data_IF_046550497583
#
_entry.id   IF_046550497583
#
_cell.length_a   1.000
_cell.length_b   1.000
_cell.length_c   1.000
_cell.angle_alpha   90.00
_cell.angle_beta   90.00
_cell.angle_gamma   90.00
#
_symmetry.space_group_name_H-M   'P 1'
#
loop_
_entity.id
_entity.type
_entity.pdbx_description
1 polymer ?
#
# COMPACT_ATOMS: atom_id res chain seq x y z
N UNK A 1 -5.74 22.08 7.75
CA UNK A 1 -4.13 21.29 6.91
C UNK A 1 -4.50 19.98 6.78
N UNK A 2 -4.80 19.19 5.93
CA UNK A 2 -5.12 18.04 5.68
C UNK A 2 -3.37 17.26 5.75
N UNK A 3 -3.19 16.55 5.99
CA UNK A 3 -1.71 16.24 6.38
C UNK A 3 -1.73 15.31 4.75
N UNK A 4 -0.76 15.29 3.86
CA UNK A 4 -0.56 14.60 2.48
C UNK A 4 -0.61 13.12 2.59
N UNK A 5 0.27 12.82 4.32
CA UNK A 5 0.65 11.49 4.12
C UNK A 5 -0.97 10.92 4.09
N UNK A 6 -2.01 11.32 4.55
CA UNK A 6 -3.67 11.18 4.07
C UNK A 6 -3.90 10.70 3.35
N UNK A 7 -3.54 11.81 2.16
CA UNK A 7 -4.15 11.69 0.80
C UNK A 7 -4.05 10.36 0.44
N UNK A 8 -2.32 10.40 0.22
CA UNK A 8 -1.89 9.01 -0.30
C UNK A 8 -1.76 7.68 0.42
N UNK A 9 -2.11 7.56 1.44
CA UNK A 9 -2.60 6.48 1.93
C UNK A 9 -3.97 6.33 1.35
N UNK A 10 -4.95 7.08 1.49
CA UNK A 10 -6.21 6.69 0.70
C UNK A 10 -6.08 6.13 -0.59
N UNK A 11 -5.50 6.79 -1.23
CA UNK A 11 -5.26 6.73 -2.98
C UNK A 11 -4.64 5.22 -3.10
N UNK A 12 -3.42 5.03 -1.94
CA UNK A 12 -2.95 3.49 -2.90
C UNK A 12 -3.43 2.68 -2.44
N UNK A 13 -4.53 2.50 -0.97
CA UNK A 13 -5.97 1.82 -0.47
C UNK A 13 -7.12 1.59 -1.75
N UNK A 14 -6.93 2.87 -2.39
CA UNK A 14 -8.54 2.74 -3.01
C UNK A 14 -7.91 1.61 -4.43
N UNK A 15 -6.47 1.74 -4.86
CA UNK A 15 -6.02 1.02 -5.84
C UNK A 15 -5.59 -0.36 -5.94
N UNK A 16 -5.15 -0.99 -4.81
CA UNK A 16 -5.24 -1.86 -4.25
C UNK A 16 -6.80 -2.69 -4.20
N UNK A 17 -7.81 -1.95 -3.69
CA UNK A 17 -9.23 -2.46 -4.17
C UNK A 17 -9.35 -2.97 -5.46
N UNK A 18 -9.43 -1.82 -6.24
CA UNK A 18 -9.78 -1.93 -7.73
C UNK A 18 -8.78 -3.35 -8.56
N UNK A 19 -7.51 -3.43 -8.05
CA UNK A 19 -6.73 -4.61 -8.27
C UNK A 19 -7.10 -5.81 -7.25
N UNK A 20 -7.65 -6.33 -6.96
CA UNK A 20 -8.19 -6.94 -5.93
C UNK A 20 -9.52 -7.65 -6.56
N UNK A 21 -10.77 -6.65 -6.80
CA UNK A 21 -11.58 -6.83 -7.36
C UNK A 21 -10.82 -7.56 -9.02
N UNK A 22 -9.91 -7.15 -9.82
CA UNK A 22 -9.88 -7.06 -11.48
C UNK A 22 -9.58 -8.93 -10.90
N UNK A 23 -8.58 -9.10 -9.95
CA UNK A 23 -7.91 -10.21 -9.23
C UNK A 23 -9.34 -11.04 -9.33
N UNK A 24 -10.16 -11.09 -9.24
CA UNK A 24 -11.46 -11.92 -8.78
C UNK A 24 -11.86 -12.42 -7.26
N UNK A 25 -10.64 -11.38 -6.64
CA UNK A 25 -10.48 -11.87 -4.75
C UNK A 25 -11.77 -11.61 -4.39
N UNK A 26 -12.13 -12.39 -3.12
CA UNK A 26 -13.70 -12.24 -2.47
C UNK A 26 -13.23 -10.98 -1.53
N UNK A 27 -14.72 -10.54 -1.25
CA UNK A 27 -14.11 -9.16 0.03
C UNK A 27 -12.92 -9.50 1.03
N UNK A 28 -13.36 -10.90 1.76
CA UNK A 28 -12.25 -11.18 2.90
C UNK A 28 -10.88 -11.12 2.11
N UNK A 29 -10.40 -11.75 1.26
CA UNK A 29 -9.06 -11.63 0.65
C UNK A 29 -8.71 -10.51 0.60
N UNK A 30 -9.30 -9.67 -0.35
CA UNK A 30 -9.23 -8.02 -1.04
C UNK A 30 -8.97 -7.76 0.09
N UNK A 31 -9.68 -7.42 1.47
CA UNK A 31 -9.03 -7.17 2.76
C UNK A 31 -7.83 -7.52 2.89
N UNK A 32 -7.54 -8.64 3.39
CA UNK A 32 -6.25 -9.33 3.93
C UNK A 32 -4.94 -8.88 2.83
N UNK A 33 -5.33 -8.37 1.84
CA UNK A 33 -4.52 -8.26 0.64
C UNK A 33 -4.33 -6.55 1.09
N UNK A 34 -5.35 -5.90 0.77
CA UNK A 34 -4.96 -4.03 1.42
C UNK A 34 -4.47 -4.08 2.70
N UNK A 35 -4.88 -4.70 3.55
CA UNK A 35 -3.87 -4.92 5.16
C UNK A 35 -2.57 -4.96 5.21
N UNK A 36 -2.12 -5.73 4.43
CA UNK A 36 -0.74 -6.02 4.06
C UNK A 36 -0.16 -4.43 3.77
N UNK A 37 -0.43 -3.61 3.08
CA UNK A 37 -0.08 -2.62 2.33
C UNK A 37 0.06 -1.20 3.82
N UNK A 38 -0.83 -2.10 5.01
CA UNK A 38 -1.38 -1.05 5.83
C UNK A 38 -0.08 -0.24 6.47
N UNK A 39 -0.26 1.36 6.80
CA UNK A 39 1.11 1.49 7.35
C UNK A 39 1.54 0.73 8.80
N UNK A 40 0.81 -0.04 9.19
CA UNK A 40 1.75 -0.60 10.30
C UNK A 40 2.57 -1.82 9.72
N UNK A 41 2.23 -2.13 8.77
CA UNK A 41 3.30 -3.27 8.14
C UNK A 41 4.38 -2.78 7.27
N UNK A 42 3.84 -1.43 6.59
CA UNK A 42 4.49 -0.74 5.54
C UNK A 42 5.73 0.37 6.05
N UNK A 43 5.56 0.74 8.09
CA UNK A 43 6.26 1.63 8.63
C UNK A 43 7.64 0.49 8.42
N UNK A 44 7.59 -0.51 8.85
CA UNK A 44 8.87 -1.33 8.98
C UNK A 44 9.51 -1.35 7.83
N UNK A 45 8.87 -1.56 6.64
CA UNK A 45 9.67 -1.09 4.97
C UNK A 45 10.21 0.53 4.92
N UNK A 46 9.31 1.40 5.38
CA UNK A 46 10.15 2.72 5.36
C UNK A 46 11.37 3.15 6.24
N UNK A 47 11.66 1.94 6.91
CA UNK A 47 13.41 1.69 7.39
C UNK A 47 14.03 0.96 6.25
N UNK A 48 13.81 0.71 5.14
CA UNK A 48 14.62 0.63 4.16
C UNK A 48 15.37 1.94 3.58
N UNK A 49 16.64 2.16 3.80
CA UNK A 49 17.66 3.06 3.50
C UNK A 49 17.00 3.54 1.78
N UNK A 50 17.00 5.27 1.88
CA UNK A 50 16.78 5.67 0.37
C UNK A 50 17.40 4.91 -0.85
N UNK A 51 18.57 4.38 -0.60
CA UNK A 51 19.95 4.18 -1.20
C UNK A 51 19.58 2.64 -1.42
N UNK A 52 18.89 1.92 -0.69
CA UNK A 52 18.07 0.57 -1.19
C UNK A 52 17.16 0.37 -2.14
N UNK A 53 16.11 1.88 -1.99
CA UNK A 53 14.82 1.67 -1.84
C UNK A 53 14.74 1.93 -3.98
N UNK A 54 16.32 2.95 -3.88
CA UNK A 54 16.59 3.58 -5.35
C UNK A 54 17.20 2.36 -6.51
N UNK A 55 17.77 1.46 -5.52
CA UNK A 55 18.11 0.17 -6.15
C UNK A 55 17.23 -1.11 -7.32
N UNK A 56 15.73 -0.70 -6.45
CA UNK A 56 14.68 -1.32 -6.95
C UNK A 56 13.37 -0.36 -8.07
N UNK A 57 13.96 0.38 -8.66
CA UNK A 57 13.14 1.63 -9.31
C UNK A 57 14.01 1.69 -10.36
N UNK A 58 14.42 0.20 -11.17
CA UNK A 58 14.90 0.23 -12.54
C UNK A 58 14.03 -0.16 -13.43
#
# INVERSE_FOLDING_TARGET
TVTLSASLSWEHRVVRWMEAYRDGLGAKDAQLRVRQFSSRHYTSHRRVPETLARQFDV
#
